data_IF_662421548475
#
_entry.id   IF_662421548475
#
_cell.length_a   1.000
_cell.length_b   1.000
_cell.length_c   1.000
_cell.angle_alpha   90.00
_cell.angle_beta   90.00
_cell.angle_gamma   90.00
#
_symmetry.space_group_name_H-M   'P 1'
#
loop_
_entity.id
_entity.type
_entity.pdbx_description
1 polymer ?
#
# COMPACT_ATOMS: atom_id res chain seq x y z
N UNK A 1 3.23 5.55 3.68
CA UNK A 1 3.78 6.94 4.36
C UNK A 1 2.74 7.59 4.54
N UNK A 2 2.84 7.96 6.10
CA UNK A 2 1.93 9.15 6.77
C UNK A 2 2.99 9.76 7.22
N UNK A 3 1.99 11.20 6.80
CA UNK A 3 3.18 12.75 6.90
C UNK A 3 2.68 13.17 7.90
N UNK A 4 3.87 13.84 8.17
CA UNK A 4 3.62 14.45 9.83
C UNK A 4 3.93 16.17 9.12
N UNK A 5 4.06 16.32 8.08
CA UNK A 5 4.41 17.87 7.71
C UNK A 5 3.20 18.66 7.56
N UNK A 6 3.86 19.95 8.37
CA UNK A 6 2.92 20.95 8.13
C UNK A 6 2.89 21.31 6.81
N UNK A 7 1.99 20.71 5.81
CA UNK A 7 2.68 21.05 4.41
C UNK A 7 1.97 22.31 3.77
N UNK A 8 1.31 22.98 4.42
CA UNK A 8 0.06 24.52 3.90
C UNK A 8 1.39 25.77 4.49
N UNK A 9 2.03 25.09 5.21
CA UNK A 9 3.04 26.52 5.91
C UNK A 9 4.53 25.98 5.79
N UNK A 10 4.92 25.21 4.69
CA UNK A 10 6.21 24.96 4.59
C UNK A 10 7.26 25.72 4.30
N UNK A 11 8.39 25.83 4.26
CA UNK A 11 9.62 26.96 3.82
C UNK A 11 10.02 26.31 3.22
N UNK A 12 10.02 25.00 2.34
CA UNK A 12 10.48 24.27 1.08
C UNK A 12 9.39 23.88 0.30
N UNK A 13 10.26 23.82 -0.83
CA UNK A 13 9.78 23.28 -2.31
C UNK A 13 10.20 21.59 -2.34
N UNK A 14 9.16 21.49 -3.15
CA UNK A 14 9.51 19.44 -3.19
C UNK A 14 9.04 18.67 -1.82
N UNK A 15 9.16 17.54 -2.10
CA UNK A 15 8.57 16.71 -1.00
C UNK A 15 7.29 15.86 -1.41
N UNK A 16 6.51 16.08 -2.86
CA UNK A 16 5.82 14.89 -2.69
C UNK A 16 6.13 13.68 -3.06
N UNK A 17 5.49 12.74 -2.51
CA UNK A 17 5.58 11.45 -2.98
C UNK A 17 5.47 11.06 -4.69
N UNK A 18 6.29 10.49 -5.72
CA UNK A 18 5.89 10.40 -6.84
C UNK A 18 5.46 9.08 -6.84
N UNK A 19 4.78 8.21 -7.44
CA UNK A 19 4.66 7.13 -7.80
C UNK A 19 4.38 7.12 -9.56
N UNK A 20 5.25 5.67 -10.12
CA UNK A 20 5.11 5.62 -11.45
C UNK A 20 4.30 5.05 -11.65
N UNK A 21 2.90 5.62 -13.02
CA UNK A 21 1.74 5.04 -12.92
C UNK A 21 1.55 3.67 -13.66
N UNK A 22 0.90 3.14 -13.23
CA UNK A 22 0.77 1.80 -13.48
C UNK A 22 1.18 1.58 -15.32
N UNK A 23 0.11 2.24 -16.13
CA UNK A 23 0.31 2.35 -18.00
C UNK A 23 1.89 2.21 -17.78
N UNK A 24 2.59 2.90 -17.74
CA UNK A 24 4.17 3.01 -17.92
C UNK A 24 4.83 1.73 -17.65
N UNK A 25 4.38 0.75 -16.92
CA UNK A 25 5.17 -0.39 -16.61
C UNK A 25 5.39 -1.18 -17.74
N UNK A 26 4.05 -0.41 -19.20
CA UNK A 26 4.30 -1.82 -20.01
C UNK A 26 4.10 -0.65 -21.42
N UNK A 27 5.13 0.71 -20.92
CA UNK A 27 4.98 1.23 -22.09
C UNK A 27 5.49 1.32 -23.40
N UNK A 28 6.48 -0.10 -24.00
CA UNK A 28 7.48 -0.43 -24.57
C UNK A 28 6.34 -1.30 -26.01
N UNK A 29 5.09 -1.80 -24.71
CA UNK A 29 4.17 -2.47 -25.98
C UNK A 29 3.66 -2.07 -27.15
N UNK A 30 3.06 -0.61 -26.42
CA UNK A 30 2.39 0.53 -27.17
C UNK A 30 3.19 1.97 -27.18
N UNK A 31 4.49 1.39 -27.36
CA UNK A 31 5.11 2.78 -27.73
C UNK A 31 4.52 3.56 -28.89
N UNK A 32 4.27 4.84 -29.00
CA UNK A 32 4.16 5.86 -30.36
C UNK A 32 5.41 6.52 -30.20
N UNK A 33 6.49 7.28 -31.39
CA UNK A 33 7.35 7.88 -31.58
C UNK A 33 6.43 9.38 -31.86
N UNK A 34 5.65 9.32 -32.41
CA UNK A 34 4.79 10.38 -32.65
C UNK A 34 4.13 11.47 -31.43
N UNK A 35 4.50 10.30 -30.20
CA UNK A 35 3.70 11.22 -29.07
C UNK A 35 5.10 11.55 -28.13
N UNK A 36 4.88 12.73 -27.35
CA UNK A 36 5.84 13.32 -26.76
C UNK A 36 5.10 12.57 -25.23
N UNK A 37 6.12 12.37 -24.39
CA UNK A 37 5.79 12.16 -23.16
C UNK A 37 6.36 13.12 -21.77
N UNK A 38 6.00 14.08 -21.29
CA UNK A 38 6.16 14.55 -20.19
C UNK A 38 6.19 14.24 -18.56
N UNK A 39 6.59 14.55 -17.24
CA UNK A 39 6.89 14.03 -16.63
C UNK A 39 5.57 13.73 -15.85
N UNK A 40 4.51 14.44 -15.89
CA UNK A 40 3.40 14.06 -15.61
C UNK A 40 2.08 12.93 -16.07
N UNK A 41 3.25 13.11 -17.21
CA UNK A 41 2.23 11.23 -18.24
C UNK A 41 3.06 10.19 -17.72
N UNK A 42 4.06 10.75 -16.53
CA UNK A 42 4.37 9.12 -15.96
C UNK A 42 4.78 8.50 -15.10
N UNK A 43 5.01 10.14 -13.93
CA UNK A 43 4.58 9.98 -12.32
C UNK A 43 3.34 10.74 -12.29
N UNK A 44 2.68 10.13 -10.69
CA UNK A 44 1.47 11.00 -10.05
C UNK A 44 2.70 11.51 -8.99
N UNK A 45 1.53 12.54 -8.77
CA UNK A 45 2.60 13.49 -7.40
C UNK A 45 1.65 13.28 -6.51
N UNK A 46 1.90 13.09 -5.58
CA UNK A 46 1.15 13.30 -3.95
C UNK A 46 1.56 13.57 -3.40
N UNK A 47 0.95 15.44 -2.53
CA UNK A 47 1.64 15.92 -1.78
C UNK A 47 1.94 15.00 -0.86
N UNK A 48 2.11 15.58 0.85
CA UNK A 48 2.54 15.34 1.94
C UNK A 48 1.51 15.98 3.05
N UNK A 49 0.28 16.23 3.31
CA UNK A 49 -0.03 16.92 3.67
C UNK A 49 -0.24 16.20 4.91
N UNK A 50 -0.48 17.03 5.97
CA UNK A 50 -0.58 16.62 7.60
C UNK A 50 -1.16 15.33 7.61
N UNK A 51 -1.11 14.54 9.16
CA UNK A 51 -2.29 13.71 8.95
C UNK A 51 -2.86 12.81 7.66
N UNK A 52 -2.23 12.34 6.11
CA UNK A 52 -2.55 11.86 5.16
C UNK A 52 -1.90 10.73 5.44
N UNK A 53 -2.32 9.42 4.71
CA UNK A 53 -1.54 8.33 5.04
C UNK A 53 -1.63 8.16 3.46
N UNK A 54 -0.50 8.00 3.15
CA UNK A 54 -0.54 7.84 1.57
C UNK A 54 -0.32 5.93 1.34
N UNK A 55 -1.01 5.07 0.96
CA UNK A 55 -0.45 4.09 0.55
C UNK A 55 -0.55 3.59 -0.78
N UNK A 56 0.24 2.40 -1.28
CA UNK A 56 0.36 2.09 -3.05
C UNK A 56 1.10 1.17 -3.11
N UNK A 57 1.03 0.43 -4.11
CA UNK A 57 1.43 -0.71 -4.28
C UNK A 57 3.27 -0.70 -4.41
N UNK A 58 4.06 -1.64 -3.05
CA UNK A 58 5.52 -1.16 -3.46
C UNK A 58 6.37 -1.12 -5.01
N UNK A 59 5.90 -2.52 -5.78
CA UNK A 59 6.16 -3.13 -6.57
C UNK A 59 6.39 -1.17 -7.84
N UNK A 60 5.66 -0.76 -8.30
CA UNK A 60 5.53 1.25 -8.77
C UNK A 60 6.84 1.59 -8.52
N UNK A 61 7.47 1.71 -9.21
CA UNK A 61 8.95 2.58 -9.23
C UNK A 61 7.94 4.30 -8.43
N UNK A 62 9.28 4.02 -7.18
CA UNK A 62 8.50 5.17 -6.27
C UNK A 62 9.48 6.03 -5.87
N UNK A 63 9.58 7.47 -5.48
CA UNK A 63 10.33 8.28 -4.89
C UNK A 63 10.02 9.63 -4.34
N UNK A 64 10.60 10.19 -3.49
CA UNK A 64 9.86 11.59 -2.84
C UNK A 64 10.96 12.52 -4.39
N UNK A 65 10.11 13.72 -4.59
CA UNK A 65 10.62 14.61 -5.00
C UNK A 65 11.18 15.64 -4.50
N UNK A 66 12.50 15.99 -4.61
CA UNK A 66 13.84 16.80 -4.24
C UNK A 66 13.33 17.85 -3.03
N UNK A 67 13.36 17.68 -2.16
CA UNK A 67 13.37 18.78 -1.31
C UNK A 67 14.70 19.84 -1.06
N UNK A 68 14.11 21.01 -1.28
CA UNK A 68 14.68 22.22 -1.42
C UNK A 68 14.33 23.61 -0.59
N UNK A 69 15.19 24.40 -0.16
CA UNK A 69 14.91 25.62 0.56
C UNK A 69 15.32 25.65 2.06
N UNK A 70 15.00 26.00 3.00
CA UNK A 70 15.18 25.75 4.32
C UNK A 70 16.35 24.81 4.69
N UNK A 71 16.96 25.30 5.84
CA UNK A 71 18.04 24.12 6.17
C UNK A 71 17.85 23.74 7.87
N UNK A 72 17.04 24.97 8.48
CA UNK A 72 16.18 24.60 9.75
C UNK A 72 15.98 23.27 9.36
N UNK A 73 16.25 22.12 10.37
CA UNK A 73 15.00 20.74 10.46
C UNK A 73 13.79 20.90 11.31
N UNK A 74 13.53 21.99 11.92
CA UNK A 74 12.56 22.18 12.27
C UNK A 74 11.14 22.43 11.47
N UNK A 75 11.70 22.85 10.46
CA UNK A 75 10.81 22.93 9.19
C UNK A 75 11.16 22.14 8.16
N UNK A 76 11.45 20.91 8.12
CA UNK A 76 11.28 19.73 7.32
C UNK A 76 10.82 19.37 7.01
N UNK A 77 10.90 18.50 5.95
CA UNK A 77 9.80 16.98 5.79
C UNK A 77 9.51 16.58 6.81
N UNK A 78 8.47 15.49 7.68
CA UNK A 78 8.77 14.75 8.12
C UNK A 78 7.85 13.72 7.92
N UNK A 79 8.27 12.26 8.29
CA UNK A 79 7.13 11.25 7.59
C UNK A 79 7.41 10.30 8.66
N UNK A 80 6.46 9.48 8.56
CA UNK A 80 6.01 8.06 9.39
C UNK A 80 6.64 6.90 7.90
N UNK A 81 7.13 6.16 7.46
CA UNK A 81 7.43 4.93 6.51
C UNK A 81 7.08 4.09 6.90
N UNK A 82 6.83 2.79 5.90
CA UNK A 82 6.52 1.30 6.42
C UNK A 82 6.34 0.54 5.91
N UNK A 83 6.27 -0.70 5.51
CA UNK A 83 5.77 -1.29 4.46
C UNK A 83 4.45 -2.31 5.58
N UNK A 84 3.55 -2.85 4.79
CA UNK A 84 2.54 -3.79 4.69
C UNK A 84 3.30 -5.19 4.51
N UNK A 85 3.57 -5.79 5.43
CA UNK A 85 4.50 -7.40 5.34
C UNK A 85 3.53 -7.77 4.92
N UNK A 86 3.40 -9.01 4.14
CA UNK A 86 2.69 -10.33 4.23
C UNK A 86 1.52 -10.94 5.18
N UNK A 87 0.82 -10.77 5.43
CA UNK A 87 -0.42 -10.56 6.47
C UNK A 87 -0.11 -11.85 6.58
N UNK A 88 0.28 -11.74 8.03
CA UNK A 88 0.41 -12.74 9.15
C UNK A 88 -1.02 -12.78 9.74
N UNK A 89 -1.71 -14.27 10.59
CA UNK A 89 -2.74 -14.06 11.39
C UNK A 89 -1.90 -12.80 12.69
N UNK A 90 -2.68 -12.28 13.23
CA UNK A 90 -1.97 -11.67 14.64
C UNK A 90 -3.39 -12.34 15.80
N UNK A 91 -2.58 -12.92 16.56
CA UNK A 91 -3.72 -13.41 17.51
C UNK A 91 -3.26 -13.03 19.01
N UNK A 92 -4.65 -12.18 19.39
CA UNK A 92 -4.68 -11.58 21.17
C UNK A 92 -5.25 -12.36 21.45
N UNK A 93 -5.23 -12.75 22.56
CA UNK A 93 -6.02 -13.88 23.21
C UNK A 93 -6.03 -15.06 24.41
N UNK A 94 -7.05 -15.63 24.81
CA UNK A 94 -6.50 -16.73 25.56
C UNK A 94 -6.04 -18.00 24.60
N UNK A 95 -5.70 -18.27 23.59
CA UNK A 95 -5.01 -18.58 22.31
C UNK A 95 -3.65 -18.47 22.15
N UNK A 96 -2.92 -19.33 22.11
CA UNK A 96 -1.55 -19.13 21.08
C UNK A 96 -2.23 -19.21 19.82
N UNK A 97 -0.93 -18.95 19.20
CA UNK A 97 -0.88 -19.41 17.77
C UNK A 97 -0.73 -20.45 17.21
N UNK A 98 -0.25 -21.40 17.57
CA UNK A 98 0.33 -22.40 17.36
C UNK A 98 -1.24 -23.37 18.27
N UNK A 99 -1.95 -22.67 18.96
CA UNK A 99 -3.47 -23.33 19.23
C UNK A 99 -4.38 -23.20 18.26
N UNK A 100 -4.25 -22.13 17.55
CA UNK A 100 -5.07 -21.28 16.60
C UNK A 100 -4.92 -21.66 15.07
N UNK A 101 -3.75 -21.94 15.10
CA UNK A 101 -3.38 -22.58 13.71
C UNK A 101 -4.12 -23.56 13.08
N UNK A 102 -4.41 -24.57 13.81
CA UNK A 102 -4.96 -26.17 13.23
C UNK A 102 -6.42 -25.46 12.58
N UNK A 103 -7.25 -24.79 13.70
CA UNK A 103 -8.81 -24.52 13.20
C UNK A 103 -8.67 -23.47 12.03
N UNK A 104 -7.50 -22.50 12.12
CA UNK A 104 -7.87 -21.39 11.10
C UNK A 104 -7.61 -21.67 9.50
N UNK A 105 -6.49 -23.14 9.70
CA UNK A 105 -5.76 -23.49 8.24
C UNK A 105 -7.31 -24.34 7.75
N UNK A 106 -7.75 -25.30 8.57
CA UNK A 106 -9.35 -26.08 8.16
C UNK A 106 -10.04 -25.25 7.25
N UNK A 107 -10.58 -24.24 8.16
CA UNK A 107 -11.36 -22.90 7.56
C UNK A 107 -11.00 -22.23 7.00
N UNK A 108 -9.97 -21.74 6.42
CA UNK A 108 -9.17 -21.42 4.83
C UNK A 108 -9.08 -22.18 4.37
N UNK A 109 -9.05 -23.51 4.22
CA UNK A 109 -8.80 -24.30 3.00
C UNK A 109 -9.96 -24.31 2.56
N UNK A 110 -10.93 -24.22 3.46
CA UNK A 110 -12.38 -24.37 2.95
C UNK A 110 -12.68 -23.69 1.81
N UNK A 111 -12.25 -22.09 2.74
CA UNK A 111 -12.55 -20.91 2.30
C UNK A 111 -12.03 -21.32 0.55
N UNK A 112 -10.72 -21.55 0.09
CA UNK A 112 -9.87 -21.51 -0.87
C UNK A 112 -10.44 -23.11 -1.53
N UNK A 113 -11.05 -23.85 -0.96
CA UNK A 113 -11.69 -24.86 -2.38
C UNK A 113 -13.15 -24.23 -3.06
N UNK A 114 -13.59 -23.20 -2.28
CA UNK A 114 -15.27 -23.18 -2.53
C UNK A 114 -14.39 -21.49 -3.56
N UNK A 115 -13.44 -20.91 -3.46
CA UNK A 115 -13.02 -19.97 -4.38
C UNK A 115 -12.37 -20.65 -5.39
N UNK A 116 -12.01 -21.79 -5.30
CA UNK A 116 -11.26 -22.49 -6.45
C UNK A 116 -12.04 -22.81 -7.93
N UNK A 117 -13.47 -22.71 -7.55
CA UNK A 117 -14.27 -23.29 -8.40
C UNK A 117 -14.91 -21.50 -8.97
N UNK A 118 -14.47 -20.30 -8.77
CA UNK A 118 -14.91 -19.69 -9.27
C UNK A 118 -14.20 -19.01 -10.35
N UNK A 119 -14.84 -18.34 -11.60
CA UNK A 119 -13.81 -18.06 -12.65
C UNK A 119 -12.71 -17.07 -12.15
N UNK A 120 -11.89 -17.03 -12.89
CA UNK A 120 -10.32 -16.00 -12.75
C UNK A 120 -10.76 -14.45 -12.40
N UNK A 121 -10.80 -13.60 -11.59
CA UNK A 121 -10.54 -12.36 -11.71
C UNK A 121 -9.16 -11.65 -11.12
N UNK A 122 -9.32 -10.28 -11.58
CA UNK A 122 -7.92 -9.27 -11.33
C UNK A 122 -8.66 -8.23 -10.08
N UNK A 123 -8.16 -8.40 -9.60
CA UNK A 123 -8.38 -7.16 -8.12
C UNK A 123 -8.06 -8.29 -6.53
N UNK A 124 -8.71 -7.18 -5.38
CA UNK A 124 -8.16 -7.76 -4.04
C UNK A 124 -9.33 -8.52 -4.13
N UNK A 125 -9.32 -9.72 -2.82
CA UNK A 125 -10.58 -10.14 -2.63
C UNK A 125 -10.52 -10.19 -1.20
N UNK A 126 -11.45 -10.00 -0.27
CA UNK A 126 -12.00 -10.04 0.87
C UNK A 126 -12.76 -11.01 1.17
N UNK A 127 -12.25 -11.78 2.08
CA UNK A 127 -13.41 -12.53 2.94
C UNK A 127 -13.20 -12.69 4.52
N UNK A 128 -14.44 -12.92 5.19
CA UNK A 128 -14.32 -13.17 6.41
C UNK A 128 -14.92 -14.43 7.05
N UNK A 129 -14.00 -14.29 8.20
CA UNK A 129 -13.68 -15.74 8.57
C UNK A 129 -14.68 -15.09 10.23
N UNK A 130 -15.68 -15.63 10.50
CA UNK A 130 -16.35 -15.94 12.08
C UNK A 130 -15.51 -16.76 13.38
N UNK A 131 -15.31 -16.18 14.06
CA UNK A 131 -14.93 -17.39 15.04
C UNK A 131 -16.00 -17.60 16.16
N UNK A 132 -16.42 -18.66 16.58
CA UNK A 132 -17.57 -18.57 17.63
C UNK A 132 -17.00 -18.86 18.90
N UNK A 133 -17.65 -18.75 19.49
CA UNK A 133 -17.76 -18.72 20.99
C UNK A 133 -16.85 -19.95 21.76
N UNK A 134 -17.43 -20.86 21.48
CA UNK A 134 -17.24 -22.41 20.91
C UNK A 134 -15.51 -22.63 20.78
N UNK A 135 -14.89 -21.62 19.94
CA UNK A 135 -13.78 -21.83 19.57
C UNK A 135 -14.05 -22.41 17.61
N UNK A 136 -15.64 -22.65 17.29
CA UNK A 136 -15.39 -23.30 15.95
C UNK A 136 -15.31 -21.96 14.67
N UNK A 137 -15.08 -22.42 13.90
CA UNK A 137 -14.15 -21.39 12.62
C UNK A 137 -15.24 -21.37 11.59
N UNK A 138 -15.97 -20.52 10.70
CA UNK A 138 -16.60 -20.09 9.87
C UNK A 138 -16.23 -19.35 8.66
#
# INVERSE_FOLDING_TARGET
VLSLTDWENREFIGGETRIMRPHMLEMWRDFDDARGLELHDIMDHVPAEFNRLTAFDPRLPHGVRRVSGTQDPKKSRIVLHGWFTEPSPFCVGALTEEEATPALNEATERAIEELSVLPPATGTLCVRIQVEADGHVE
#
